data_IF_439614758578
#
_entry.id   IF_439614758578
#
_cell.length_a   1.000
_cell.length_b   1.000
_cell.length_c   1.000
_cell.angle_alpha   90.00
_cell.angle_beta   90.00
_cell.angle_gamma   90.00
#
_symmetry.space_group_name_H-M   'P 1'
#
loop_
_entity.id
_entity.type
_entity.pdbx_description
1 polymer ?
#
# COMPACT_ATOMS: atom_id res chain seq x y z
N UNK A 1 13.26 8.06 -4.32
CA UNK A 1 12.99 9.49 -5.66
C UNK A 1 11.75 9.65 -4.52
N UNK A 2 11.68 10.83 -5.34
CA UNK A 2 10.74 11.90 -4.17
C UNK A 2 9.74 12.12 -5.14
N UNK A 3 7.97 11.40 -4.51
CA UNK A 3 7.03 11.99 -4.82
C UNK A 3 6.11 13.32 -4.36
N UNK A 4 5.59 14.13 -5.09
CA UNK A 4 5.53 15.05 -3.99
C UNK A 4 3.62 14.92 -4.16
N UNK A 5 3.14 16.42 -4.46
CA UNK A 5 1.57 16.86 -4.29
C UNK A 5 1.29 16.20 -5.65
N UNK A 6 0.41 15.25 -5.79
CA UNK A 6 -0.28 14.77 -7.18
C UNK A 6 -1.84 14.59 -6.90
N UNK A 7 -2.14 14.45 -8.41
CA UNK A 7 -3.86 14.46 -8.02
C UNK A 7 -4.23 13.29 -7.48
N UNK A 8 -5.04 12.43 -8.10
CA UNK A 8 -5.71 11.48 -7.40
C UNK A 8 -4.28 9.96 -7.19
N UNK A 9 -3.67 9.85 -7.98
CA UNK A 9 -2.77 8.92 -7.48
C UNK A 9 -0.93 9.00 -7.71
N UNK A 10 -0.36 8.96 -6.83
CA UNK A 10 0.78 9.41 -6.98
C UNK A 10 2.25 8.79 -8.13
N UNK A 11 1.83 7.48 -8.57
CA UNK A 11 2.22 5.95 -9.05
C UNK A 11 1.42 5.04 -9.63
N UNK A 12 1.40 4.80 -10.97
CA UNK A 12 0.85 3.74 -11.68
C UNK A 12 1.75 2.30 -11.94
N UNK A 13 0.86 1.32 -11.36
CA UNK A 13 2.14 0.35 -12.07
C UNK A 13 1.22 -0.66 -13.35
N UNK A 14 1.68 -0.27 -14.51
CA UNK A 14 0.40 -0.55 -15.87
C UNK A 14 0.87 -1.83 -16.11
N UNK A 15 2.45 -2.85 -15.86
CA UNK A 15 2.86 -3.80 -17.01
C UNK A 15 2.97 -4.68 -15.77
N UNK A 16 2.81 -6.05 -16.04
CA UNK A 16 3.58 -6.88 -15.28
C UNK A 16 4.65 -7.16 -14.62
N UNK A 17 5.30 -7.67 -13.66
CA UNK A 17 6.79 -7.59 -13.44
C UNK A 17 7.05 -7.24 -12.27
N UNK A 18 8.37 -7.08 -11.69
CA UNK A 18 9.01 -6.77 -10.54
C UNK A 18 9.64 -5.34 -10.25
N UNK A 19 9.02 -4.43 -9.08
CA UNK A 19 9.09 -3.20 -8.84
C UNK A 19 9.78 -2.86 -7.71
N UNK A 20 11.00 -2.11 -8.03
CA UNK A 20 11.72 -2.03 -6.78
C UNK A 20 11.73 -0.42 -6.34
N UNK A 21 10.85 0.33 -5.51
CA UNK A 21 10.92 1.70 -4.96
C UNK A 21 12.07 1.60 -3.57
N UNK A 22 13.30 2.29 -3.91
CA UNK A 22 13.89 2.37 -2.17
C UNK A 22 14.06 3.38 -2.17
N UNK A 23 13.52 4.23 -1.51
CA UNK A 23 13.87 5.47 -1.20
C UNK A 23 12.54 6.78 -1.41
N UNK A 24 11.99 7.14 -0.68
CA UNK A 24 10.53 8.53 -1.71
C UNK A 24 10.09 8.96 -0.44
N UNK A 25 9.12 9.90 -0.84
CA UNK A 25 8.06 10.41 -0.43
C UNK A 25 7.04 10.86 -1.27
N UNK A 26 5.88 10.59 -0.36
CA UNK A 26 4.34 11.53 -1.41
C UNK A 26 3.36 11.82 -0.18
N UNK A 27 2.58 12.65 -0.84
CA UNK A 27 1.90 13.70 0.36
C UNK A 27 0.53 14.42 -0.54
N UNK A 28 -0.37 14.36 0.34
CA UNK A 28 -1.72 15.26 0.39
C UNK A 28 -2.03 14.57 -1.24
N UNK A 29 -2.00 13.49 -1.43
CA UNK A 29 -2.57 12.49 -2.39
C UNK A 29 -3.99 12.87 -2.24
N UNK A 30 -4.78 12.60 -3.34
CA UNK A 30 -6.77 12.84 -3.35
C UNK A 30 -7.14 11.32 -2.66
N UNK A 31 -6.48 10.08 -3.39
CA UNK A 31 -7.10 8.92 -3.74
C UNK A 31 -6.25 8.22 -3.17
N UNK A 32 -5.23 7.49 -3.81
CA UNK A 32 -4.55 6.62 -3.55
C UNK A 32 -2.54 7.28 -3.78
N UNK A 33 -1.33 6.56 -3.30
CA UNK A 33 -0.77 6.94 -3.56
C UNK A 33 0.19 5.97 -4.58
N UNK A 34 -0.05 4.75 -4.87
CA UNK A 34 0.07 3.63 -5.87
C UNK A 34 -1.28 2.90 -6.14
N UNK A 35 -1.54 2.76 -7.43
CA UNK A 35 -2.39 2.05 -7.85
C UNK A 35 -2.06 1.43 -8.89
N UNK A 36 -1.92 0.11 -8.91
CA UNK A 36 -1.46 -1.41 -9.22
C UNK A 36 -2.65 -1.59 -10.31
N UNK A 37 -2.43 -1.43 -11.92
CA UNK A 37 -3.49 -2.43 -12.86
C UNK A 37 -2.93 -3.40 -13.63
N UNK A 38 -1.69 -4.17 -13.21
CA UNK A 38 -1.44 -5.18 -13.66
C UNK A 38 -0.43 -6.05 -12.93
N UNK A 39 -0.75 -7.77 -12.92
CA UNK A 39 -0.12 -8.60 -12.37
C UNK A 39 1.55 -8.03 -11.83
N UNK A 40 1.99 -7.99 -10.49
CA UNK A 40 3.24 -7.31 -10.28
C UNK A 40 3.70 -7.90 -8.86
N UNK A 41 4.97 -8.21 -8.55
CA UNK A 41 5.43 -7.65 -7.22
C UNK A 41 6.46 -6.80 -6.88
N UNK A 42 5.76 -6.48 -5.84
CA UNK A 42 6.59 -4.62 -5.36
C UNK A 42 6.93 -4.39 -4.20
N UNK A 43 8.16 -4.02 -4.17
CA UNK A 43 8.93 -3.87 -3.02
C UNK A 43 9.06 -2.25 -2.97
N UNK A 44 8.58 -1.53 -1.59
CA UNK A 44 8.60 -0.72 -1.42
C UNK A 44 9.49 -0.32 -0.26
N UNK A 45 10.69 0.61 -0.21
CA UNK A 45 11.33 0.43 1.14
C UNK A 45 11.89 1.88 1.39
N UNK A 46 11.84 2.30 2.86
CA UNK A 46 12.48 3.65 2.86
C UNK A 46 11.71 4.66 2.49
N UNK A 47 10.42 4.25 2.57
CA UNK A 47 9.26 5.38 1.64
C UNK A 47 8.83 5.88 3.01
N UNK A 48 8.30 7.44 2.97
CA UNK A 48 7.17 7.91 3.59
C UNK A 48 6.02 8.71 3.02
N UNK A 49 5.04 7.93 3.56
CA UNK A 49 3.90 8.49 2.75
C UNK A 49 3.00 9.04 3.87
N UNK A 50 2.16 10.20 3.25
CA UNK A 50 1.13 11.12 4.41
C UNK A 50 -0.07 11.56 3.56
N UNK A 51 -1.04 11.63 4.05
CA UNK A 51 -2.47 12.40 4.09
C UNK A 51 -2.70 11.97 1.98
N UNK A 52 -3.19 10.69 2.17
CA UNK A 52 -4.12 10.19 0.96
C UNK A 52 -5.00 9.22 1.06
N UNK A 53 -5.46 8.87 0.72
CA UNK A 53 -6.84 8.18 0.70
C UNK A 53 -6.32 6.63 1.19
N UNK A 54 -5.72 5.71 0.50
CA UNK A 54 -4.98 4.57 0.20
C UNK A 54 -3.35 4.86 0.03
N UNK A 55 -2.28 3.96 0.57
CA UNK A 55 -1.32 3.88 0.43
C UNK A 55 -1.02 2.83 -0.73
N UNK A 56 -1.83 1.93 -1.35
CA UNK A 56 -1.59 1.03 -2.12
C UNK A 56 -2.90 0.14 -2.72
N UNK A 57 -3.18 -0.15 -3.98
CA UNK A 57 -4.70 -0.29 -4.27
C UNK A 57 -4.49 -0.82 -5.85
N UNK A 58 -4.94 -2.24 -5.99
CA UNK A 58 -5.45 -2.93 -7.04
C UNK A 58 -6.58 -2.32 -7.23
N UNK A 59 -6.18 -2.37 -8.92
CA UNK A 59 -7.54 -1.73 -9.45
C UNK A 59 -8.74 -2.53 -9.41
N UNK A 60 -9.75 -1.43 -8.60
CA UNK A 60 -10.92 -2.00 -8.60
C UNK A 60 -11.81 -3.50 -9.22
N UNK A 61 -11.98 -4.22 -8.63
CA UNK A 61 -12.78 -5.58 -9.29
C UNK A 61 -11.73 -6.15 -10.10
N UNK A 62 -10.42 -5.98 -10.23
CA UNK A 62 -9.36 -6.93 -10.74
C UNK A 62 -8.99 -8.23 -9.74
N UNK A 63 -8.79 -8.77 -10.03
CA UNK A 63 -8.29 -10.28 -9.71
C UNK A 63 -6.86 -10.83 -10.05
N UNK A 64 -6.11 -10.19 -10.76
CA UNK A 64 -4.48 -10.97 -10.78
C UNK A 64 -4.28 -10.49 -9.35
N UNK A 65 -3.03 -11.31 -9.11
CA UNK A 65 -2.06 -11.18 -8.02
C UNK A 65 -1.31 -10.04 -8.09
N UNK A 66 -1.32 -9.54 -7.11
CA UNK A 66 -0.55 -8.03 -6.86
C UNK A 66 0.04 -8.88 -5.37
N UNK A 67 1.88 -9.19 -5.18
CA UNK A 67 2.43 -9.40 -3.76
C UNK A 67 3.09 -7.93 -3.52
N UNK A 68 3.30 -7.20 -2.27
CA UNK A 68 3.73 -6.22 -2.15
C UNK A 68 4.41 -6.23 -0.63
N UNK A 69 5.56 -5.97 -0.71
CA UNK A 69 6.33 -6.09 0.08
C UNK A 69 6.67 -4.28 0.74
N UNK A 70 6.55 -4.04 2.21
CA UNK A 70 6.55 -2.41 2.36
C UNK A 70 7.36 -2.85 3.91
N UNK A 71 8.64 -2.37 3.43
CA UNK A 71 9.51 -2.69 4.46
C UNK A 71 10.23 -1.33 5.04
N UNK A 72 10.81 -0.85 6.50
CA UNK A 72 11.26 0.36 6.70
C UNK A 72 10.45 1.55 5.90
N UNK A 73 9.12 1.58 6.20
CA UNK A 73 8.37 2.93 5.74
C UNK A 73 7.65 3.66 6.73
N UNK A 74 7.46 4.86 7.03
CA UNK A 74 6.32 5.49 7.55
C UNK A 74 5.14 5.71 7.07
N UNK A 75 4.09 5.36 6.91
CA UNK A 75 2.77 5.90 6.33
C UNK A 75 2.17 6.37 7.42
N UNK A 76 1.24 7.25 7.14
CA UNK A 76 0.04 8.28 8.10
C UNK A 76 -0.98 8.44 7.36
N UNK A 77 -2.03 8.96 8.09
CA UNK A 77 -3.10 9.58 8.04
C UNK A 77 -3.92 9.37 6.55
N UNK A 78 -3.76 7.96 6.78
CA UNK A 78 -4.68 7.16 5.32
C UNK A 78 -6.24 7.04 5.61
N UNK A 79 -7.20 7.70 4.81
CA UNK A 79 -8.16 7.61 4.84
C UNK A 79 -8.84 6.21 5.29
N UNK A 80 -8.47 5.51 4.51
CA UNK A 80 -9.66 4.17 4.17
C UNK A 80 -7.57 3.03 4.94
N UNK A 81 -6.99 2.89 4.01
CA UNK A 81 -5.73 2.00 4.65
C UNK A 81 -4.11 1.94 4.05
N UNK A 82 -4.07 0.73 4.59
CA UNK A 82 -2.27 0.61 3.49
C UNK A 82 -2.64 0.37 2.35
N UNK A 83 -3.16 -1.01 2.56
CA UNK A 83 -3.24 -1.81 1.47
C UNK A 83 -4.88 -2.31 1.44
N UNK A 84 -4.71 -2.40 -0.49
CA UNK A 84 -6.40 -2.77 -0.82
C UNK A 84 -6.55 -3.73 -1.95
N UNK A 85 -7.23 -5.13 -1.92
CA UNK A 85 -7.21 -5.31 -3.28
C UNK A 85 -8.81 -6.21 -3.20
N UNK A 86 -9.16 -6.95 -4.33
CA UNK A 86 -10.55 -7.81 -4.42
C UNK A 86 -10.34 -8.79 -5.08
N UNK A 87 -8.61 -9.11 -4.71
CA UNK A 87 -8.20 -10.64 -5.32
C UNK A 87 -7.91 -11.41 -3.83
N UNK A 88 -7.87 -12.75 -4.09
CA UNK A 88 -8.00 -13.45 -3.24
C UNK A 88 -6.58 -14.10 -3.18
N UNK A 89 -5.79 -13.79 -4.23
CA UNK A 89 -4.53 -14.21 -4.55
C UNK A 89 -3.27 -13.41 -3.55
N UNK A 90 -3.55 -12.13 -3.88
CA UNK A 90 -2.99 -11.45 -3.58
C UNK A 90 -2.00 -11.23 -1.85
N UNK A 91 -1.18 -10.69 -2.22
CA UNK A 91 -0.97 -11.05 -0.35
C UNK A 91 0.12 -9.62 0.05
N UNK A 92 0.05 -8.89 1.03
CA UNK A 92 0.82 -7.99 1.21
C UNK A 92 1.87 -7.94 2.83
N UNK A 93 2.95 -7.70 2.45
CA UNK A 93 3.77 -8.07 3.86
C UNK A 93 4.06 -6.91 4.46
N UNK A 94 4.03 -6.41 5.59
CA UNK A 94 4.19 -5.01 5.79
C UNK A 94 5.14 -5.10 7.25
N UNK A 95 6.87 -4.64 7.14
CA UNK A 95 7.62 -4.76 7.93
C UNK A 95 8.42 -3.94 8.36
N UNK A 96 8.90 -3.83 10.21
CA UNK A 96 9.82 -2.77 10.53
C UNK A 96 9.39 -1.01 9.57
N UNK A 97 8.49 -1.08 10.40
CA UNK A 97 7.63 0.49 9.96
C UNK A 97 6.75 0.72 10.68
N UNK A 98 6.26 1.89 10.72
CA UNK A 98 5.48 2.67 11.64
C UNK A 98 4.82 3.19 10.45
N UNK A 99 3.39 3.78 12.03
CA UNK A 99 2.30 4.30 10.92
C UNK A 99 1.31 4.66 12.47
N UNK A 100 0.26 5.70 11.12
CA UNK A 100 -0.55 6.66 12.26
C UNK A 100 -2.14 6.83 11.59
N UNK A 101 -2.65 7.11 12.09
CA UNK A 101 -3.81 7.92 11.51
C UNK A 101 -4.53 7.16 10.04
N UNK A 102 -4.85 5.66 10.39
CA UNK A 102 -5.24 4.92 9.18
C UNK A 102 -6.82 4.73 9.93
N UNK A 103 -7.37 5.05 8.65
CA UNK A 103 -9.41 5.71 8.89
C UNK A 103 -9.60 4.07 9.27
N UNK A 104 -9.69 3.22 8.56
CA UNK A 104 -10.70 2.02 8.20
C UNK A 104 -9.81 0.65 8.46
N UNK A 105 -8.89 0.33 8.63
CA UNK A 105 -7.78 -0.65 8.50
C UNK A 105 -6.36 -0.91 7.75
N UNK A 106 -5.45 -1.50 8.35
CA UNK A 106 -4.29 -1.84 7.41
C UNK A 106 -4.68 -2.68 6.28
N UNK A 107 -5.58 -3.34 6.08
CA UNK A 107 -5.40 -4.04 4.60
C UNK A 107 -6.64 -4.13 4.74
N UNK A 108 -7.43 -3.95 3.80
CA UNK A 108 -8.80 -4.50 2.96
C UNK A 108 -8.79 -5.37 1.91
N UNK A 109 -9.34 -6.43 2.18
CA UNK A 109 -9.86 -7.56 1.59
C UNK A 109 -10.98 -7.98 0.53
N UNK A 110 -10.93 -7.03 -0.35
CA UNK A 110 -12.89 -7.42 -0.58
C UNK A 110 -13.30 -6.46 0.21
N UNK A 111 -14.22 -6.83 1.15
CA UNK A 111 -14.96 -5.87 2.16
C UNK A 111 -14.39 -6.18 3.70
N UNK A 112 -13.04 -7.08 3.63
CA UNK A 112 -12.86 -7.66 4.91
C UNK A 112 -11.72 -6.72 5.48
N UNK A 113 -11.68 -6.51 6.70
CA UNK A 113 -10.61 -5.46 7.25
C UNK A 113 -9.99 -6.36 8.30
N UNK A 114 -8.61 -5.99 8.06
CA UNK A 114 -8.09 -6.74 8.49
C UNK A 114 -6.50 -5.64 9.16
N UNK A 115 -6.56 -6.32 10.65
CA UNK A 115 -4.92 -5.26 10.77
C UNK A 115 -3.81 -6.27 11.64
N UNK A 116 -3.68 -7.22 10.73
CA UNK A 116 -2.66 -8.03 11.49
C UNK A 116 -2.19 -9.13 10.17
N UNK A 117 -1.81 -10.58 10.70
CA UNK A 117 -1.64 -11.53 9.68
C UNK A 117 -2.78 -12.42 9.78
N UNK A 118 -3.12 -12.80 8.39
CA UNK A 118 -4.01 -13.24 7.72
C UNK A 118 -3.45 -13.99 6.94
N UNK A 119 -4.41 -15.02 5.95
CA UNK A 119 -3.84 -15.35 4.41
C UNK A 119 -3.52 -14.93 3.79
N UNK A 120 -3.84 -13.76 3.46
CA UNK A 120 -3.02 -12.61 2.54
C UNK A 120 -2.72 -11.62 3.17
N UNK A 121 -2.05 -11.60 4.32
CA UNK A 121 -1.65 -10.56 4.70
C UNK A 121 -0.41 -11.02 6.05
N UNK A 122 0.83 -10.58 6.07
CA UNK A 122 1.94 -11.03 7.06
C UNK A 122 2.36 -9.61 7.48
N UNK A 123 2.46 -9.25 8.65
CA UNK A 123 2.75 -8.04 9.65
C UNK A 123 4.23 -8.28 10.72
N UNK A 124 5.38 -7.79 10.89
CA UNK A 124 6.28 -8.08 11.89
C UNK A 124 6.77 -6.33 12.16
N UNK A 125 6.54 -6.37 13.63
CA UNK A 125 7.96 -5.09 13.78
C UNK A 125 7.43 -4.04 13.80
N UNK A 126 5.90 -3.78 13.63
CA UNK A 126 5.37 -2.38 13.36
C UNK A 126 5.39 -1.58 15.01
N UNK A 127 5.37 -0.38 14.12
CA UNK A 127 4.75 0.40 15.55
C UNK A 127 3.84 1.61 15.06
N UNK A 128 2.50 1.64 15.70
CA UNK A 128 1.66 2.59 16.07
C UNK A 128 1.80 3.53 16.40
N UNK A 129 1.85 4.91 15.65
CA UNK A 129 2.03 6.40 16.68
C UNK A 129 0.90 7.40 16.57
#
# INVERSE_FOLDING_TARGET
EELLDIGEDAMTVKESGTVHLNCGSAANGEDKVFQVNAAAEIHISNFTARNAGKFMRQNGGTTFTMNVFIDHCDISDMDECVYRTDSTTSHVTFTNSRYSGIGDALFIFGDSEVNGNSGQSTVSNLEQY
#
